data_IF_219674312747
#
_entry.id   IF_219674312747
#
_cell.length_a   1.000
_cell.length_b   1.000
_cell.length_c   1.000
_cell.angle_alpha   90.00
_cell.angle_beta   90.00
_cell.angle_gamma   90.00
#
_symmetry.space_group_name_H-M   'P 1'
#
loop_
_entity.id
_entity.type
_entity.pdbx_description
1 polymer ?
#
# COMPACT_ATOMS: atom_id res chain seq x y z
N UNK A 1 -39.73 -4.54 40.96
CA UNK A 1 -39.12 -4.32 39.91
C UNK A 1 -39.45 -3.79 38.51
N UNK A 2 -38.89 -2.37 38.49
CA UNK A 2 -39.07 -2.32 37.12
C UNK A 2 -38.41 -2.61 35.91
N UNK A 3 -38.53 -3.13 35.12
CA UNK A 3 -38.22 -3.05 33.95
C UNK A 3 -37.53 -1.79 33.54
N UNK A 4 -36.26 -1.23 33.53
CA UNK A 4 -35.77 0.27 32.90
C UNK A 4 -35.47 -0.32 31.33
N UNK A 5 -35.91 -0.65 30.18
CA UNK A 5 -35.11 -0.71 29.33
C UNK A 5 -34.34 0.44 29.04
N UNK A 6 -32.84 0.29 28.57
CA UNK A 6 -32.03 1.42 28.40
C UNK A 6 -32.00 1.48 26.43
N UNK A 7 -32.52 2.61 26.66
CA UNK A 7 -32.78 3.34 25.47
C UNK A 7 -31.54 4.03 24.93
N UNK A 8 -30.86 3.41 23.96
CA UNK A 8 -29.76 4.44 23.11
C UNK A 8 -29.98 5.66 22.79
N UNK A 9 -29.65 6.55 22.89
CA UNK A 9 -30.33 7.97 22.00
C UNK A 9 -28.68 7.91 20.95
N UNK A 10 -29.06 7.87 19.49
CA UNK A 10 -27.78 7.84 18.74
C UNK A 10 -27.66 9.49 18.27
N UNK A 11 -27.31 10.66 18.70
CA UNK A 11 -27.16 11.55 18.66
C UNK A 11 -25.85 11.65 17.63
N UNK A 12 -26.01 11.65 16.16
CA UNK A 12 -25.83 12.19 15.27
C UNK A 12 -26.48 13.18 14.88
N UNK A 13 -26.55 14.29 15.61
CA UNK A 13 -26.51 15.87 15.48
C UNK A 13 -25.76 16.75 14.75
N UNK A 14 -25.80 15.88 13.41
CA UNK A 14 -25.04 16.39 12.04
C UNK A 14 -25.77 17.64 11.15
N UNK A 15 -25.74 18.63 10.85
CA UNK A 15 -27.02 19.41 10.37
C UNK A 15 -26.32 19.05 8.80
N UNK A 16 -27.62 19.13 8.07
CA UNK A 16 -26.92 18.91 6.58
C UNK A 16 -26.29 20.24 6.17
N UNK A 17 -25.10 19.92 6.23
CA UNK A 17 -23.93 20.87 6.17
C UNK A 17 -22.11 20.38 6.82
N UNK A 18 -22.31 19.18 7.21
CA UNK A 18 -21.00 19.00 7.94
C UNK A 18 -20.10 18.11 6.36
N UNK A 19 -20.85 18.62 5.49
CA UNK A 19 -19.31 18.31 4.11
C UNK A 19 -18.44 19.25 3.73
N UNK A 20 -18.00 20.03 5.20
CA UNK A 20 -17.27 21.03 4.70
C UNK A 20 -15.81 20.15 5.63
N UNK A 21 -14.58 20.08 4.87
CA UNK A 21 -13.48 19.48 5.42
C UNK A 21 -12.67 20.33 6.85
N UNK A 22 -11.81 19.99 7.44
CA UNK A 22 -11.11 20.58 8.27
C UNK A 22 -10.78 22.35 7.75
N UNK A 23 -10.44 22.63 6.32
CA UNK A 23 -10.29 23.59 5.41
C UNK A 23 -11.37 24.52 5.31
N UNK A 24 -12.58 23.92 6.01
CA UNK A 24 -13.65 24.83 5.23
C UNK A 24 -14.29 24.20 3.96
N UNK A 25 -13.28 23.34 2.82
CA UNK A 25 -13.84 23.36 1.59
C UNK A 25 -15.21 22.08 1.64
N UNK A 26 -15.74 22.14 0.58
CA UNK A 26 -17.07 21.48 0.56
C UNK A 26 -16.00 19.61 0.13
N UNK A 27 -16.22 18.50 1.04
CA UNK A 27 -15.84 17.80 0.67
C UNK A 27 -17.19 16.91 -0.02
N UNK A 28 -16.54 16.40 -1.29
CA UNK A 28 -16.90 15.19 -2.18
C UNK A 28 -17.47 14.64 -1.63
N UNK A 29 -19.33 14.69 -1.72
CA UNK A 29 -20.49 13.21 -1.76
C UNK A 29 -21.02 12.42 -3.36
N UNK A 30 -20.34 11.63 -3.34
CA UNK A 30 -20.43 11.01 -5.20
C UNK A 30 -19.38 9.59 -5.05
N UNK A 31 -20.17 8.99 -5.73
CA UNK A 31 -19.35 7.79 -5.76
C UNK A 31 -17.49 7.95 -5.73
N UNK A 32 -16.75 6.79 -5.29
CA UNK A 32 -15.97 6.82 -4.88
C UNK A 32 -15.01 6.67 -6.67
N UNK A 33 -14.06 8.39 -6.55
CA UNK A 33 -13.36 8.52 -7.84
C UNK A 33 -11.85 7.87 -8.04
N UNK A 34 -11.07 7.31 -7.05
CA UNK A 34 -9.95 6.62 -7.13
C UNK A 34 -9.98 5.26 -8.32
N UNK A 35 -9.33 5.06 -8.85
CA UNK A 35 -9.00 4.14 -9.66
C UNK A 35 -8.13 3.26 -9.06
N UNK A 36 -8.39 2.21 -8.63
CA UNK A 36 -7.28 1.14 -8.24
C UNK A 36 -6.03 1.38 -7.87
N UNK A 37 -4.99 1.33 -7.47
CA UNK A 37 -3.52 1.56 -7.63
C UNK A 37 -3.13 0.68 -8.47
N UNK A 38 -2.27 0.73 -9.29
CA UNK A 38 -1.93 -0.19 -10.03
C UNK A 38 -0.58 -0.23 -9.74
N UNK A 39 0.15 -0.12 -8.56
CA UNK A 39 1.51 -0.74 -8.04
C UNK A 39 0.61 -1.94 -7.13
N UNK A 40 1.04 -3.31 -7.28
CA UNK A 40 0.69 -3.97 -5.95
C UNK A 40 1.97 -3.77 -5.03
N UNK A 41 1.99 -3.55 -3.85
CA UNK A 41 3.18 -3.35 -2.82
C UNK A 41 3.54 -4.97 -2.46
N UNK A 42 4.37 -5.13 -3.53
CA UNK A 42 4.87 -6.20 -3.52
C UNK A 42 6.18 -6.07 -3.10
N UNK A 43 6.94 -6.85 -1.72
CA UNK A 43 7.85 -6.47 -1.14
C UNK A 43 9.25 -6.90 -2.43
N UNK A 44 9.68 -5.64 -2.35
CA UNK A 44 11.07 -6.02 -3.49
C UNK A 44 12.31 -6.38 -2.41
N UNK A 45 12.22 -6.46 -1.21
CA UNK A 45 13.18 -6.91 0.00
C UNK A 45 12.96 -8.29 -0.04
N UNK A 46 11.96 -9.50 -0.60
CA UNK A 46 11.98 -10.54 -0.24
C UNK A 46 13.19 -11.29 -0.88
N UNK A 47 14.06 -10.87 -2.09
CA UNK A 47 14.66 -11.46 -2.84
C UNK A 47 16.09 -10.75 -2.53
N UNK A 48 17.20 -11.80 -2.06
CA UNK A 48 18.40 -10.99 -1.71
C UNK A 48 19.12 -11.45 -2.76
N UNK A 49 19.75 -10.44 -3.71
CA UNK A 49 20.68 -9.96 -4.84
C UNK A 49 22.13 -11.57 -4.58
N UNK A 50 22.64 -11.40 -3.21
CA UNK A 50 23.29 -12.18 -3.18
C UNK A 50 23.35 -13.31 -2.23
N UNK A 51 22.80 -14.30 -2.77
CA UNK A 51 22.88 -15.75 -1.64
C UNK A 51 23.33 -16.41 -2.25
N UNK A 52 23.80 -17.82 -0.86
CA UNK A 52 25.11 -18.65 -1.21
C UNK A 52 24.57 -19.56 -2.33
N UNK A 53 23.44 -19.98 -2.07
CA UNK A 53 22.78 -20.76 -2.94
C UNK A 53 21.59 -20.52 -4.28
N UNK A 54 22.35 -19.11 -4.46
CA UNK A 54 21.98 -18.39 -5.89
C UNK A 54 22.88 -18.71 -6.83
N UNK A 55 22.63 -18.87 -8.24
CA UNK A 55 23.71 -19.37 -9.05
C UNK A 55 24.08 -17.24 -9.29
N UNK A 56 25.90 -17.25 -9.60
CA UNK A 56 26.32 -15.92 -9.89
C UNK A 56 25.49 -15.61 -11.37
N UNK A 57 25.20 -14.81 -11.58
CA UNK A 57 23.99 -14.15 -12.97
C UNK A 57 25.26 -13.94 -14.08
N UNK A 58 26.63 -14.20 -12.79
CA UNK A 58 27.86 -13.52 -14.46
C UNK A 58 27.73 -14.87 -15.24
N UNK A 59 27.71 -16.08 -14.81
CA UNK A 59 27.44 -17.10 -15.27
C UNK A 59 25.98 -17.40 -16.55
N UNK A 60 25.40 -16.84 -16.59
CA UNK A 60 24.12 -16.79 -17.14
C UNK A 60 24.69 -16.58 -18.52
N UNK A 61 23.47 -17.21 -19.57
CA UNK A 61 23.87 -16.48 -20.77
C UNK A 61 23.30 -15.16 -21.28
N UNK A 62 24.21 -14.35 -22.52
CA UNK A 62 23.79 -13.31 -22.87
C UNK A 62 24.42 -12.31 -22.50
N UNK A 63 25.52 -13.13 -21.17
CA UNK A 63 26.58 -12.33 -20.66
C UNK A 63 27.73 -12.23 -21.36
N UNK A 64 29.17 -10.68 -21.05
CA UNK A 64 30.22 -10.89 -21.44
C UNK A 64 31.01 -11.88 -21.20
N UNK A 65 32.19 -12.32 -21.90
CA UNK A 65 33.06 -13.41 -22.26
C UNK A 65 33.82 -13.28 -20.77
N UNK A 66 34.25 -11.68 -20.65
CA UNK A 66 35.13 -10.93 -19.27
C UNK A 66 34.44 -11.10 -17.81
N UNK A 67 32.96 -11.50 -18.35
CA UNK A 67 32.05 -11.73 -16.61
C UNK A 67 32.84 -12.94 -15.96
N UNK A 68 32.81 -13.84 -16.89
CA UNK A 68 33.06 -15.31 -16.23
C UNK A 68 34.30 -15.05 -15.34
N UNK A 69 35.50 -14.24 -16.09
CA UNK A 69 37.04 -14.06 -15.21
C UNK A 69 36.84 -12.94 -14.58
N UNK A 70 36.57 -12.37 -13.83
CA UNK A 70 36.73 -11.11 -13.25
C UNK A 70 38.22 -10.74 -12.60
N UNK A 71 38.79 -9.74 -13.60
CA UNK A 71 40.27 -9.29 -12.85
C UNK A 71 39.95 -8.66 -12.03
N UNK A 72 40.43 -9.14 -10.75
CA UNK A 72 40.72 -8.10 -9.85
C UNK A 72 42.00 -8.21 -9.84
N UNK A 73 42.38 -7.10 -10.23
CA UNK A 73 43.78 -6.18 -10.11
C UNK A 73 45.15 -6.86 -9.69
#
# INVERSE_FOLDING_TARGET
>A
MSDTRSRFEARDLSPPGFCKGPDGREKYIGPERRRSNRRSNGERRATVRFAENKVDRRQLEGRREGDRTPKFW
#
